data_IF_448062606334
#
_entry.id   IF_448062606334
#
_cell.length_a   1.000
_cell.length_b   1.000
_cell.length_c   1.000
_cell.angle_alpha   90.00
_cell.angle_beta   90.00
_cell.angle_gamma   90.00
#
_symmetry.space_group_name_H-M   'P 1'
#
loop_
_entity.id
_entity.type
_entity.pdbx_description
1 polymer ?
#
# COMPACT_ATOMS: atom_id res chain seq x y z
N UNK A 1 26.47 9.13 -8.36
CA UNK A 1 24.89 9.02 -7.41
C UNK A 1 24.24 9.61 -8.93
N UNK A 2 24.22 9.02 -9.86
CA UNK A 2 23.09 9.13 -10.91
C UNK A 2 21.67 8.53 -9.85
N UNK A 3 20.61 9.57 -9.80
CA UNK A 3 19.32 9.49 -9.57
C UNK A 3 18.82 8.05 -10.04
N UNK A 4 18.38 7.42 -9.47
CA UNK A 4 17.18 6.06 -9.68
C UNK A 4 16.04 7.22 -10.07
N UNK A 5 15.94 7.53 -11.24
CA UNK A 5 14.62 7.90 -11.65
C UNK A 5 13.61 6.31 -11.79
N UNK A 6 13.44 5.78 -11.09
CA UNK A 6 12.25 5.01 -11.61
C UNK A 6 11.00 6.02 -12.19
N UNK A 7 10.59 5.21 -12.75
CA UNK A 7 9.28 5.54 -13.72
C UNK A 7 7.92 4.96 -13.19
N UNK A 8 8.50 5.50 -11.67
CA UNK A 8 6.91 5.72 -10.76
C UNK A 8 6.18 6.80 -11.27
N UNK A 9 4.37 6.50 -11.42
CA UNK A 9 3.67 7.68 -11.16
C UNK A 9 3.26 7.70 -10.09
N UNK A 10 3.39 9.16 -9.50
CA UNK A 10 2.51 9.58 -7.89
C UNK A 10 1.10 9.77 -8.51
N UNK A 11 0.48 8.87 -7.36
CA UNK A 11 -0.75 9.49 -7.02
C UNK A 11 -0.69 10.02 -5.81
N UNK A 12 -0.77 10.82 -5.72
CA UNK A 12 -1.08 12.27 -4.55
C UNK A 12 -2.45 12.95 -4.49
N UNK A 13 -3.24 12.86 -5.40
CA UNK A 13 -4.74 13.09 -4.91
C UNK A 13 -4.69 14.41 -5.57
N UNK A 14 -3.89 14.84 -6.47
CA UNK A 14 -4.13 16.47 -7.28
C UNK A 14 -5.22 16.26 -8.40
N UNK A 15 -5.29 14.51 -9.00
CA UNK A 15 -6.27 14.55 -10.18
C UNK A 15 -7.88 14.67 -9.65
N UNK A 16 -7.90 13.96 -8.21
CA UNK A 16 -9.36 14.27 -7.43
C UNK A 16 -9.02 15.41 -7.09
N UNK A 17 -8.43 16.34 -7.10
CA UNK A 17 -8.69 17.69 -6.27
C UNK A 17 -9.53 18.32 -7.39
N UNK A 18 -8.31 18.00 -8.70
CA UNK A 18 -8.62 18.97 -10.22
C UNK A 18 -10.33 18.53 -10.22
N UNK A 19 -10.70 16.98 -10.38
CA UNK A 19 -12.10 17.28 -10.52
C UNK A 19 -13.08 17.61 -9.70
N UNK A 20 -12.78 17.81 -8.57
CA UNK A 20 -13.62 18.63 -7.96
C UNK A 20 -13.14 19.90 -7.81
N UNK A 21 -12.50 20.71 -8.34
CA UNK A 21 -12.45 22.29 -8.52
C UNK A 21 -12.89 22.45 -9.42
N UNK A 22 -12.96 21.97 -10.75
CA UNK A 22 -13.86 21.94 -12.07
C UNK A 22 -15.01 21.58 -11.90
N UNK A 23 -15.77 22.94 -11.45
CA UNK A 23 -17.17 23.02 -11.40
C UNK A 23 -18.17 21.90 -12.62
N UNK A 24 -17.77 22.31 -13.71
CA UNK A 24 -18.75 21.78 -14.44
C UNK A 24 -18.17 19.96 -14.67
N UNK A 25 -17.04 19.98 -14.73
CA UNK A 25 -16.84 18.61 -14.56
C UNK A 25 -17.29 17.73 -13.56
N UNK A 26 -16.80 18.66 -12.18
CA UNK A 26 -17.56 17.96 -11.27
C UNK A 26 -19.27 17.65 -11.11
N UNK A 27 -19.92 18.74 -11.96
CA UNK A 27 -21.32 18.62 -11.59
C UNK A 27 -21.71 17.62 -12.71
N UNK A 28 -21.21 17.61 -13.76
CA UNK A 28 -21.77 15.95 -14.99
C UNK A 28 -21.42 14.69 -14.01
N UNK A 29 -20.26 14.76 -13.25
CA UNK A 29 -20.10 13.44 -12.76
C UNK A 29 -20.88 12.74 -11.55
N UNK A 30 -21.38 14.13 -10.90
CA UNK A 30 -22.39 13.81 -9.76
C UNK A 30 -23.60 13.81 -10.49
N UNK A 31 -24.03 14.52 -11.52
CA UNK A 31 -25.16 13.92 -12.16
C UNK A 31 -25.21 12.27 -12.96
N UNK A 32 -24.06 12.16 -13.52
CA UNK A 32 -23.85 10.53 -13.59
C UNK A 32 -24.62 9.66 -12.89
N UNK A 33 -23.64 9.82 -11.59
CA UNK A 33 -23.55 8.99 -10.74
C UNK A 33 -24.65 9.21 -10.03
N UNK A 34 -25.34 10.59 -9.45
CA UNK A 34 -26.70 10.47 -8.88
C UNK A 34 -27.60 9.56 -9.75
N UNK A 35 -27.95 9.65 -11.03
CA UNK A 35 -29.08 9.26 -11.85
C UNK A 35 -28.15 7.44 -11.79
N UNK A 36 -27.51 7.05 -11.74
CA UNK A 36 -27.19 5.68 -11.15
C UNK A 36 -27.55 5.13 -9.84
N UNK A 37 -28.01 6.08 -9.05
CA UNK A 37 -28.10 5.98 -8.03
C UNK A 37 -29.79 5.91 -7.36
N UNK A 38 -30.35 6.69 -7.82
CA UNK A 38 -31.97 7.52 -8.42
C UNK A 38 -32.93 6.28 -8.47
N UNK A 39 -32.58 4.64 -8.76
CA UNK A 39 -33.43 3.86 -9.17
C UNK A 39 -34.90 4.04 -9.79
N UNK A 40 -35.30 5.24 -7.87
CA UNK A 40 -36.98 4.87 -8.17
C UNK A 40 -37.09 5.90 -8.45
N UNK A 41 -36.08 7.10 -8.98
CA UNK A 41 -36.44 8.36 -9.90
C UNK A 41 -37.10 9.42 -8.85
N UNK A 42 -37.13 9.12 -7.30
CA UNK A 42 -37.52 10.02 -6.15
C UNK A 42 -36.95 11.13 -6.53
N UNK A 43 -35.45 11.81 -7.30
CA UNK A 43 -34.87 13.06 -6.90
C UNK A 43 -34.33 13.36 -5.55
N UNK A 44 -34.22 12.04 -5.32
CA UNK A 44 -33.23 11.72 -3.34
C UNK A 44 -33.00 10.23 -3.60
N UNK A 45 -31.80 10.10 -2.86
CA UNK A 45 -31.03 9.21 -2.46
C UNK A 45 -31.34 8.66 -0.84
N UNK A 46 -31.71 7.77 -0.62
CA UNK A 46 -31.86 6.63 0.47
C UNK A 46 -30.95 6.01 0.86
N UNK A 47 -30.85 4.97 2.09
CA UNK A 47 -30.13 4.26 2.68
C UNK A 47 -29.50 3.01 1.57
N UNK A 48 -30.91 2.52 0.97
CA UNK A 48 -31.01 1.03 0.15
C UNK A 48 -30.20 1.87 -1.39
N UNK A 49 -30.52 2.76 -1.80
CA UNK A 49 -29.69 3.44 -3.11
C UNK A 49 -28.16 3.55 -2.94
N UNK A 50 -28.05 4.31 -1.56
CA UNK A 50 -26.41 4.73 -1.38
C UNK A 50 -25.99 3.26 -1.02
N UNK A 51 -26.11 2.07 -0.05
CA UNK A 51 -25.87 1.12 0.10
C UNK A 51 -24.80 0.21 -0.66
N UNK A 52 -25.29 0.20 -2.31
CA UNK A 52 -24.58 -0.68 -3.26
C UNK A 52 -23.26 -0.23 -3.33
N UNK A 53 -23.39 1.20 -3.66
CA UNK A 53 -22.13 2.00 -3.97
C UNK A 53 -21.16 1.96 -2.88
N UNK A 54 -21.46 2.46 -1.94
CA UNK A 54 -20.54 1.85 -0.51
C UNK A 54 -20.35 0.51 -0.41
N UNK A 55 -21.06 -0.10 -0.34
CA UNK A 55 -20.24 -1.92 -0.43
C UNK A 55 -19.46 -1.64 -1.69
N UNK A 56 -19.64 -1.62 -2.94
CA UNK A 56 -18.68 -1.78 -3.85
C UNK A 56 -17.37 -0.91 -3.66
N UNK A 57 -17.48 -0.02 -2.87
CA UNK A 57 -16.13 0.94 -2.50
C UNK A 57 -15.46 0.15 -1.39
N UNK A 58 -15.90 -0.55 -0.47
CA UNK A 58 -15.62 -0.55 0.57
C UNK A 58 -14.85 -1.81 0.35
N UNK A 59 -15.37 -2.88 -0.80
CA UNK A 59 -14.59 -3.83 -1.44
C UNK A 59 -13.95 -3.75 -2.23
N UNK A 60 -13.58 -2.80 -3.07
CA UNK A 60 -12.42 -2.10 -3.82
C UNK A 60 -11.16 -1.87 -3.21
N UNK A 61 -11.56 -1.03 -1.75
CA UNK A 61 -10.46 -0.87 -0.42
C UNK A 61 -10.38 -2.00 0.34
N UNK A 62 -10.91 -3.49 0.05
CA UNK A 62 -9.96 -4.30 0.51
C UNK A 62 -11.08 -4.55 1.95
N UNK A 63 -11.98 -3.72 2.20
CA UNK A 63 -12.76 -4.30 3.64
C UNK A 63 -13.28 -5.78 2.94
N UNK A 64 -13.92 -6.14 4.13
CA UNK A 64 -14.54 -7.30 4.37
C UNK A 64 -15.99 -7.62 3.83
N UNK A 65 -16.64 -8.17 3.02
CA UNK A 65 -17.82 -7.86 2.67
C UNK A 65 -19.10 -7.49 3.33
N UNK A 66 -19.89 -7.02 3.16
CA UNK A 66 -20.95 -6.55 4.45
C UNK A 66 -22.13 -8.03 4.53
N UNK A 67 -22.06 -8.45 5.73
CA UNK A 67 -22.36 -9.54 6.02
C UNK A 67 -21.48 -10.58 6.35
N UNK A 68 -20.37 -10.13 6.89
CA UNK A 68 -19.34 -11.20 6.40
C UNK A 68 -19.08 -11.03 8.07
N UNK A 69 -18.90 -9.85 8.79
CA UNK A 69 -19.22 -9.88 10.51
C UNK A 69 -19.66 -8.59 10.92
N UNK A 70 -20.22 -8.75 12.23
CA UNK A 70 -20.73 -7.35 12.86
C UNK A 70 -20.01 -6.28 12.91
N UNK A 71 -18.71 -6.21 13.08
CA UNK A 71 -17.83 -5.23 12.78
C UNK A 71 -17.70 -4.62 11.51
N UNK A 72 -17.56 -5.25 9.99
CA UNK A 72 -17.60 -5.06 9.13
C UNK A 72 -19.00 -4.44 8.88
N UNK A 73 -20.07 -5.16 9.09
CA UNK A 73 -21.44 -3.88 9.25
C UNK A 73 -21.69 -3.02 9.75
N UNK A 74 -20.67 -2.40 10.83
CA UNK A 74 -20.99 -1.47 11.81
C UNK A 74 -20.52 -0.37 10.42
N UNK A 75 -19.24 -0.76 10.22
CA UNK A 75 -18.40 0.05 9.49
C UNK A 75 -19.07 0.60 8.20
N UNK A 76 -19.59 -0.33 7.51
CA UNK A 76 -20.37 -0.14 6.03
C UNK A 76 -21.95 0.81 6.57
N UNK A 77 -22.32 0.65 7.94
CA UNK A 77 -23.86 1.70 8.29
C UNK A 77 -23.09 2.78 9.04
N UNK A 78 -21.60 3.27 9.37
CA UNK A 78 -21.69 4.37 9.71
C UNK A 78 -21.61 5.46 8.75
N UNK A 79 -20.51 4.66 7.23
CA UNK A 79 -20.49 5.65 6.35
C UNK A 79 -21.11 6.10 6.05
N UNK A 80 -22.33 4.91 5.78
CA UNK A 80 -23.80 5.47 5.07
C UNK A 80 -24.01 6.67 6.13
N UNK A 81 -24.33 6.32 7.53
CA UNK A 81 -24.59 7.58 7.83
C UNK A 81 -24.00 9.21 7.32
N UNK A 82 -22.99 8.58 7.69
CA UNK A 82 -22.23 9.93 7.60
C UNK A 82 -22.75 10.35 5.77
N UNK A 83 -22.82 9.58 4.83
CA UNK A 83 -23.15 10.43 3.67
C UNK A 83 -25.34 10.91 3.55
N UNK A 84 -25.63 10.34 5.12
CA UNK A 84 -26.94 11.39 4.88
C UNK A 84 -26.93 12.00 6.05
N UNK A 85 -26.13 12.05 6.69
CA UNK A 85 -25.94 12.79 7.87
C UNK A 85 -27.29 12.47 9.28
N UNK A 86 -26.93 11.57 8.99
CA UNK A 86 -28.55 10.84 9.95
C UNK A 86 -29.70 11.34 9.83
N UNK A 87 -29.98 11.90 7.97
CA UNK A 87 -31.25 12.08 7.77
C UNK A 87 -31.96 10.17 6.79
N UNK A 88 -33.22 10.92 6.62
CA UNK A 88 -33.63 9.32 5.75
C UNK A 88 -33.20 9.65 4.09
N UNK A 89 -33.50 10.36 3.81
CA UNK A 89 -32.62 10.25 2.18
C UNK A 89 -32.22 11.97 1.82
N UNK A 90 -31.36 12.17 1.24
CA UNK A 90 -30.49 13.41 0.36
C UNK A 90 -30.73 14.00 -0.90
N UNK A 91 -31.30 15.11 -1.05
CA UNK A 91 -30.91 15.50 -2.41
C UNK A 91 -29.98 15.80 -3.36
N UNK A 92 -29.72 16.12 -4.69
CA UNK A 92 -28.53 16.16 -5.44
C UNK A 92 -27.75 16.79 -4.74
N UNK A 93 -28.30 18.21 -4.32
CA UNK A 93 -27.24 19.38 -3.72
C UNK A 93 -26.27 18.41 -2.75
N UNK A 94 -26.85 18.27 -1.78
CA UNK A 94 -26.74 17.62 -0.81
C UNK A 94 -25.91 16.16 -0.86
N UNK A 95 -25.77 15.65 -1.88
CA UNK A 95 -25.53 14.58 -2.40
C UNK A 95 -23.82 14.78 -3.14
N UNK A 96 -24.02 15.98 -3.99
CA UNK A 96 -22.67 16.64 -4.46
C UNK A 96 -21.77 17.21 -3.30
N UNK A 97 -22.39 18.08 -2.39
CA UNK A 97 -21.35 18.09 -1.28
C UNK A 97 -20.74 17.48 -0.62
N UNK A 98 -21.43 16.17 -0.57
CA UNK A 98 -21.13 15.02 0.15
C UNK A 98 -20.21 14.29 -0.01
N UNK A 99 -20.04 14.45 -1.54
CA UNK A 99 -18.99 13.68 -2.02
C UNK A 99 -17.99 14.45 -2.35
N UNK A 100 -17.82 15.94 -2.60
CA UNK A 100 -16.73 16.78 -2.52
C UNK A 100 -15.70 17.10 -1.76
N UNK A 101 -16.98 16.81 -0.68
CA UNK A 101 -16.19 16.90 0.79
C UNK A 101 -14.87 15.46 1.11
N UNK A 102 -15.70 14.04 0.84
CA UNK A 102 -14.61 13.30 0.69
C UNK A 102 -13.88 12.57 -0.64
N UNK A 103 -14.32 13.52 -1.33
CA UNK A 103 -13.06 13.48 -2.31
C UNK A 103 -11.76 14.34 -1.80
N UNK A 104 -12.07 15.76 -1.46
CA UNK A 104 -11.00 16.29 -1.14
C UNK A 104 -10.36 15.83 0.41
N UNK A 105 -11.30 14.68 1.01
CA UNK A 105 -10.54 14.30 2.10
C UNK A 105 -9.42 13.38 1.79
N UNK A 106 -10.25 12.40 0.64
CA UNK A 106 -9.12 11.94 -0.15
C UNK A 106 -7.67 11.99 -0.75
N UNK A 107 -7.87 13.32 -1.09
CA UNK A 107 -7.13 14.38 -1.90
C UNK A 107 -6.07 14.35 -1.08
N UNK A 108 -6.37 15.19 0.21
CA UNK A 108 -5.80 15.46 1.00
C UNK A 108 -4.66 14.50 1.92
N UNK A 109 -5.65 13.32 2.04
CA UNK A 109 -4.87 11.96 2.28
C UNK A 109 -4.07 11.47 1.57
N UNK A 110 -3.75 11.39 0.54
CA UNK A 110 -3.04 11.08 -0.55
C UNK A 110 -1.68 12.37 -1.15
N UNK A 111 -1.97 12.92 -0.67
CA UNK A 111 -1.02 14.63 -0.57
C UNK A 111 -0.13 14.35 0.86
N UNK A 112 -0.41 13.99 1.78
CA UNK A 112 0.11 13.32 2.47
C UNK A 112 1.31 12.18 2.80
N UNK A 113 -0.24 11.35 2.18
CA UNK A 113 0.64 9.82 2.00
C UNK A 113 0.45 9.42 0.87
N UNK A 114 1.35 9.62 -0.33
CA UNK A 114 0.82 9.37 -2.11
C UNK A 114 1.73 7.95 -2.07
N UNK A 115 0.62 7.17 -2.96
CA UNK A 115 1.09 5.88 -3.64
C UNK A 115 1.77 6.19 -4.69
N UNK A 116 3.43 5.55 -4.34
CA UNK A 116 3.83 5.45 -5.86
C UNK A 116 3.67 4.08 -6.70
N UNK A 117 3.24 4.20 -7.91
CA UNK A 117 2.66 3.06 -8.72
C UNK A 117 3.94 2.87 -10.06
N UNK A 118 4.84 1.68 -9.37
CA UNK A 118 5.65 1.14 -10.30
C UNK A 118 5.38 -0.02 -10.94
N UNK A 119 6.05 0.55 -12.47
CA UNK A 119 6.08 0.16 -13.75
C UNK A 119 6.74 -1.43 -13.73
N UNK A 120 6.47 -2.71 -13.11
CA UNK A 120 8.14 -3.84 -13.17
C UNK A 120 7.57 -4.45 -14.38
N UNK A 121 9.21 -3.86 -15.36
CA UNK A 121 9.00 -4.77 -16.80
C UNK A 121 10.27 -5.55 -16.81
N UNK A 122 10.81 -6.40 -15.82
CA UNK A 122 11.90 -7.17 -16.01
C UNK A 122 13.02 -6.47 -16.55
N UNK A 123 13.31 -5.49 -16.30
CA UNK A 123 14.87 -4.73 -16.78
C UNK A 123 15.67 -4.79 -15.42
N UNK A 124 15.30 -4.19 -14.56
CA UNK A 124 15.59 -4.09 -13.28
C UNK A 124 16.17 -5.43 -12.71
N UNK A 125 15.19 -6.59 -13.06
CA UNK A 125 15.17 -7.64 -12.67
C UNK A 125 16.93 -8.40 -13.46
N UNK A 126 16.55 -8.25 -14.67
CA UNK A 126 17.20 -8.66 -15.48
C UNK A 126 18.59 -7.92 -15.24
N UNK A 127 19.04 -6.55 -15.23
CA UNK A 127 20.52 -6.11 -14.21
C UNK A 127 20.54 -6.58 -13.02
N UNK A 128 19.73 -6.99 -12.18
CA UNK A 128 20.05 -7.69 -10.59
C UNK A 128 20.66 -9.17 -10.99
N UNK A 129 19.96 -10.04 -12.16
CA UNK A 129 20.44 -11.38 -12.24
C UNK A 129 22.19 -11.28 -13.07
N UNK A 130 22.69 -10.19 -13.64
CA UNK A 130 23.72 -10.20 -14.03
C UNK A 130 24.68 -9.08 -12.80
N UNK A 131 24.49 -8.76 -11.92
CA UNK A 131 25.00 -8.28 -11.04
C UNK A 131 26.14 -9.31 -9.80
N UNK A 132 26.78 -8.48 -9.15
CA UNK A 132 27.90 -9.47 -8.48
C UNK A 132 26.77 -10.04 -7.22
N UNK A 133 25.90 -8.92 -6.95
CA UNK A 133 25.30 -9.17 -5.38
C UNK A 133 24.03 -10.45 -5.81
N UNK A 134 24.04 -10.04 -7.17
CA UNK A 134 23.00 -11.93 -7.70
C UNK A 134 24.19 -13.41 -6.82
N UNK A 135 24.75 -13.30 -7.09
CA UNK A 135 25.99 -14.23 -6.49
C UNK A 135 25.39 -14.72 -4.83
N UNK A 136 25.73 -13.42 -4.62
CA UNK A 136 26.30 -13.33 -2.59
C UNK A 136 24.76 -13.83 -2.36
N UNK A 137 24.09 -13.39 -2.76
CA UNK A 137 22.18 -13.18 -2.64
C UNK A 137 22.10 -15.05 -2.50
N UNK A 138 22.38 -15.18 -3.46
CA UNK A 138 22.36 -17.22 -4.08
C UNK A 138 22.77 -17.69 -3.18
N UNK A 139 23.85 -17.40 -2.88
CA UNK A 139 24.96 -18.32 -1.70
C UNK A 139 24.23 -18.47 -0.21
N UNK A 140 24.09 -17.17 -0.24
CA UNK A 140 23.13 -16.82 1.42
C UNK A 140 21.75 -18.10 1.38
N UNK A 141 21.04 -17.75 -0.08
CA UNK A 141 19.71 -18.05 0.44
C UNK A 141 19.66 -19.59 0.19
N UNK A 142 21.02 -20.39 -0.29
CA UNK A 142 21.51 -21.64 -0.08
C UNK A 142 21.76 -22.07 1.02
N UNK A 143 23.05 -21.04 1.79
CA UNK A 143 23.60 -21.89 3.05
C UNK A 143 22.36 -21.55 4.38
N UNK A 144 21.05 -21.14 4.17
CA UNK A 144 19.53 -21.27 4.56
C UNK A 144 19.71 -22.44 5.33
N UNK A 145 19.27 -22.57 6.77
CA UNK A 145 19.52 -24.01 7.44
C UNK A 145 17.95 -24.64 7.35
N UNK A 146 17.83 -25.58 7.09
CA UNK A 146 16.81 -26.25 5.86
C UNK A 146 15.71 -26.98 7.02
N UNK A 147 14.58 -26.88 7.07
CA UNK A 147 13.81 -27.80 7.10
C UNK A 147 14.17 -28.98 6.40
N UNK A 148 13.58 -30.00 7.29
CA UNK A 148 14.10 -31.30 6.24
C UNK A 148 13.45 -31.83 5.35
N UNK A 149 13.56 -32.22 4.19
CA UNK A 149 12.85 -32.53 2.83
C UNK A 149 12.18 -31.48 2.03
N UNK A 150 13.05 -30.67 2.13
CA UNK A 150 12.84 -29.12 0.77
C UNK A 150 13.20 -29.40 -0.83
N UNK A 151 12.40 -29.53 -1.12
CA UNK A 151 12.52 -30.22 -3.02
C UNK A 151 13.10 -28.60 -3.31
N UNK A 152 14.12 -28.74 -4.78
CA UNK A 152 15.23 -27.40 -5.38
C UNK A 152 13.67 -26.87 -5.57
N UNK A 153 12.97 -27.52 -5.95
CA UNK A 153 11.11 -26.18 -6.33
C UNK A 153 10.78 -25.14 -5.54
N UNK A 154 11.02 -26.22 -4.60
CA UNK A 154 10.01 -24.87 -3.03
C UNK A 154 11.34 -24.23 -2.86
N UNK A 155 12.47 -24.58 -2.87
CA UNK A 155 13.77 -23.29 -3.04
C UNK A 155 13.41 -22.50 -3.52
N UNK A 156 13.84 -22.46 -5.02
CA UNK A 156 13.54 -21.87 -5.95
C UNK A 156 12.56 -20.74 -6.35
N UNK A 157 10.99 -21.12 -5.17
CA UNK A 157 10.17 -20.23 -5.34
C UNK A 157 10.05 -19.34 -4.39
N UNK A 158 11.23 -20.16 -3.11
CA UNK A 158 11.01 -19.04 -1.88
C UNK A 158 12.02 -18.05 -2.44
N UNK A 159 13.20 -18.35 -3.22
CA UNK A 159 14.67 -17.62 -3.60
C UNK A 159 13.61 -16.09 -4.50
N UNK A 160 13.17 -16.57 -4.95
CA UNK A 160 12.36 -15.55 -6.21
C UNK A 160 11.29 -15.02 -5.41
N UNK A 161 11.20 -15.12 -4.07
CA UNK A 161 9.92 -14.55 -2.87
C UNK A 161 11.05 -13.67 -2.45
N UNK A 162 12.73 -14.21 -1.97
CA UNK A 162 13.44 -13.60 -1.59
C UNK A 162 13.94 -11.84 -2.39
N UNK A 163 13.58 -12.45 -3.76
CA UNK A 163 14.32 -10.98 -4.52
C UNK A 163 12.89 -9.60 -3.96
N UNK A 164 13.88 -8.31 -4.23
CA UNK A 164 12.39 -7.50 -3.54
C UNK A 164 12.45 -6.29 -4.81
N UNK A 165 11.62 -5.86 -4.52
CA UNK A 165 10.82 -5.04 -5.29
C UNK A 165 12.25 -4.16 -6.42
N UNK A 166 12.82 -3.15 -5.30
CA UNK A 166 13.57 -2.33 -5.71
C UNK A 166 14.61 -2.92 -6.91
N UNK A 167 14.48 -4.70 -6.80
CA UNK A 167 15.47 -5.49 -7.87
C UNK A 167 14.75 -6.01 -8.69
N UNK A 168 13.60 -5.61 -9.02
CA UNK A 168 12.75 -5.84 -9.99
C UNK A 168 11.41 -6.97 -10.12
N UNK A 169 11.58 -7.71 -8.76
CA UNK A 169 10.45 -8.58 -8.99
C UNK A 169 9.21 -8.01 -7.71
N UNK A 170 8.25 -8.40 -8.68
CA UNK A 170 7.07 -7.88 -8.15
C UNK A 170 6.29 -9.08 -6.64
N UNK A 171 5.72 -8.29 -5.69
CA UNK A 171 5.55 -8.92 -4.54
C UNK A 171 4.96 -10.44 -4.65
N UNK A 172 5.75 -11.96 -3.95
CA UNK A 172 5.16 -12.77 -4.78
C UNK A 172 3.66 -13.46 -3.76
N UNK A 173 3.29 -12.77 -2.36
CA UNK A 173 2.34 -12.38 -2.10
C UNK A 173 0.46 -11.93 -2.99
N UNK A 174 0.90 -11.82 -3.52
CA UNK A 174 0.11 -11.73 -5.01
C UNK A 174 -0.08 -13.34 -5.57
N UNK A 175 -1.07 -13.64 -5.70
CA UNK A 175 -1.76 -15.29 -6.30
C UNK A 175 -1.28 -15.16 -7.59
N UNK A 176 -1.98 -13.86 -8.35
CA UNK A 176 -1.42 -13.86 -9.62
C UNK A 176 -0.36 -13.71 -9.94
N UNK A 177 0.42 -12.89 -9.59
CA UNK A 177 2.09 -12.94 -9.62
C UNK A 177 2.79 -13.86 -9.11
N UNK A 178 2.48 -15.24 -8.65
CA UNK A 178 3.05 -16.27 -8.11
C UNK A 178 2.59 -17.30 -9.37
N UNK A 179 1.58 -17.15 -9.98
CA UNK A 179 0.87 -18.28 -10.56
C UNK A 179 1.03 -17.64 -12.33
N UNK A 180 1.44 -16.42 -12.40
CA UNK A 180 1.65 -16.52 -13.64
C UNK A 180 3.33 -15.51 -13.86
N UNK A 181 4.06 -15.50 -13.07
CA UNK A 181 5.10 -15.13 -12.79
C UNK A 181 6.35 -16.15 -12.42
N UNK A 182 6.27 -16.52 -11.28
CA UNK A 182 6.88 -17.28 -10.73
C UNK A 182 6.71 -18.79 -10.95
N UNK A 183 5.68 -19.52 -10.57
CA UNK A 183 5.22 -20.65 -11.31
C UNK A 183 5.73 -21.33 -12.54
N UNK A 184 5.39 -20.36 -13.80
CA UNK A 184 5.73 -20.68 -14.99
C UNK A 184 7.87 -20.69 -15.22
N UNK A 185 7.98 -19.46 -14.06
CA UNK A 185 9.71 -19.19 -14.17
C UNK A 185 10.29 -20.55 -14.26
N UNK A 186 9.89 -21.00 -12.85
CA UNK A 186 10.55 -22.28 -12.12
C UNK A 186 10.19 -23.66 -12.95
N UNK A 187 8.77 -23.90 -13.46
CA UNK A 187 8.22 -25.41 -14.38
C UNK A 187 9.31 -24.87 -15.69
N UNK A 188 9.42 -24.16 -16.37
CA UNK A 188 10.37 -23.68 -17.37
C UNK A 188 11.81 -24.55 -16.85
N UNK A 189 12.60 -24.98 -15.69
CA UNK A 189 13.49 -25.17 -15.38
C UNK A 189 13.60 -27.23 -15.17
N UNK A 190 12.19 -27.59 -15.92
CA UNK A 190 12.30 -29.08 -15.12
C UNK A 190 12.98 -29.32 -16.67
N UNK A 191 13.26 -28.82 -18.03
CA UNK A 191 13.59 -29.33 -19.35
C UNK A 191 14.99 -29.70 -19.05
N UNK A 192 15.41 -28.68 -17.40
CA UNK A 192 17.21 -29.29 -17.68
C UNK A 192 17.74 -29.62 -16.16
N UNK A 193 16.64 -29.70 -15.38
CA UNK A 193 16.71 -30.36 -13.79
C UNK A 193 15.75 -31.09 -13.51
N UNK A 194 15.88 -31.77 -12.32
CA UNK A 194 14.78 -32.87 -11.81
C UNK A 194 14.56 -31.42 -9.95
N UNK A 195 13.20 -30.99 -10.59
CA UNK A 195 13.13 -29.97 -9.71
C UNK A 195 12.46 -30.74 -8.54
N UNK A 196 11.85 -32.01 -8.32
CA UNK A 196 11.44 -32.70 -7.15
C UNK A 196 12.64 -32.94 -6.48
N UNK A 197 13.10 -33.53 -7.26
CA UNK A 197 14.74 -33.44 -5.99
C UNK A 197 14.83 -33.17 -4.96
N UNK A 198 15.30 -33.69 -3.96
CA UNK A 198 16.46 -32.82 -2.74
C UNK A 198 16.78 -32.25 -3.02
N UNK A 199 16.96 -30.87 -2.36
CA UNK A 199 17.43 -29.84 -2.27
C UNK A 199 18.96 -30.31 -2.39
N UNK A 200 19.88 -31.31 -1.67
CA UNK A 200 21.01 -32.06 -1.86
C UNK A 200 21.79 -32.78 -3.16
N UNK A 201 21.01 -32.70 -3.96
CA UNK A 201 21.32 -33.35 -5.33
C UNK A 201 21.66 -32.09 -6.19
N UNK A 202 21.49 -30.91 -5.39
CA UNK A 202 21.99 -29.87 -6.65
C UNK A 202 23.46 -29.15 -5.57
N UNK A 203 24.66 -29.23 -6.07
CA UNK A 203 25.16 -28.49 -5.72
C UNK A 203 25.33 -26.80 -5.44
N UNK A 204 26.10 -26.08 -4.91
CA UNK A 204 26.23 -24.43 -4.63
C UNK A 204 25.98 -23.75 -5.89
N UNK A 205 27.18 -24.48 -7.02
CA UNK A 205 27.80 -23.73 -8.23
C UNK A 205 26.49 -24.09 -9.03
N UNK A 206 25.57 -24.96 -9.38
CA UNK A 206 24.75 -25.76 -9.60
C UNK A 206 23.31 -25.17 -9.59
N UNK A 207 23.69 -24.67 -8.24
CA UNK A 207 22.13 -24.44 -7.49
C UNK A 207 22.15 -22.05 -8.28
N UNK A 208 23.43 -21.51 -7.75
CA UNK A 208 23.20 -20.46 -8.59
C UNK A 208 23.21 -20.35 -10.12
N UNK A 209 23.65 -21.06 -11.11
CA UNK A 209 23.02 -20.85 -12.37
C UNK A 209 21.42 -21.11 -12.97
N UNK A 210 21.15 -22.43 -12.05
CA UNK A 210 19.75 -22.74 -12.07
C UNK A 210 19.00 -21.63 -11.69
N UNK A 211 18.89 -20.42 -10.37
CA UNK A 211 18.30 -19.70 -9.67
C UNK A 211 18.46 -18.38 -10.78
N UNK A 212 19.55 -18.32 -11.70
CA UNK A 212 19.89 -16.88 -12.16
C UNK A 212 18.86 -17.69 -13.46
N UNK A 213 18.91 -18.76 -14.19
CA UNK A 213 17.88 -19.11 -15.30
C UNK A 213 16.31 -18.78 -14.85
N UNK A 214 16.10 -19.04 -13.48
CA UNK A 214 14.70 -18.71 -13.26
C UNK A 214 14.59 -17.44 -12.86
N UNK A 215 15.35 -16.69 -12.50
CA UNK A 215 15.55 -15.39 -12.70
C UNK A 215 15.22 -14.55 -13.93
N UNK A 216 16.06 -15.03 -14.93
CA UNK A 216 16.19 -14.73 -16.10
C UNK A 216 14.77 -14.38 -16.85
N UNK A 217 13.63 -15.83 -16.70
CA UNK A 217 12.98 -16.49 -17.17
C UNK A 217 11.78 -15.24 -16.70
N UNK A 218 11.44 -15.49 -14.95
CA UNK A 218 10.92 -14.45 -14.52
C UNK A 218 11.09 -13.20 -15.34
N UNK A 219 11.77 -12.06 -15.61
CA UNK A 219 12.58 -11.06 -15.92
C UNK A 219 11.76 -11.00 -17.45
N UNK A 220 11.84 -12.04 -18.49
CA UNK A 220 11.39 -12.32 -19.55
C UNK A 220 10.09 -12.52 -19.56
N UNK A 221 9.22 -12.95 -18.88
CA UNK A 221 8.00 -12.64 -18.41
C UNK A 221 7.17 -11.06 -17.92
N UNK A 222 8.03 -10.68 -17.34
CA UNK A 222 7.58 -9.16 -16.93
C UNK A 222 7.65 -8.26 -18.44
N UNK A 223 8.55 -8.96 -19.17
CA UNK A 223 8.67 -8.14 -20.01
C UNK A 223 7.64 -7.71 -21.25
N UNK A 224 7.28 -9.55 -21.25
CA UNK A 224 6.18 -9.72 -22.07
C UNK A 224 5.05 -9.45 -21.42
N UNK A 225 4.10 -9.02 -19.91
CA UNK A 225 2.95 -8.65 -19.38
C UNK A 225 3.90 -8.17 -17.96
N UNK A 226 4.20 -6.52 -18.06
CA UNK A 226 4.47 -6.17 -16.84
C UNK A 226 3.53 -5.76 -15.76
N UNK A 227 3.81 -5.65 -14.62
CA UNK A 227 3.19 -5.86 -13.34
C UNK A 227 3.16 -4.54 -13.13
N UNK A 228 2.27 -3.40 -12.79
CA UNK A 228 2.22 -2.37 -11.93
C UNK A 228 1.81 -2.73 -10.50
N UNK A 229 3.11 -2.53 -9.55
CA UNK A 229 3.42 -2.16 -7.92
C UNK A 229 2.81 -1.36 -7.04
N UNK A 230 2.12 -0.88 -6.71
CA UNK A 230 1.54 -0.19 -5.61
C UNK A 230 2.70 -0.17 -4.18
N UNK A 231 2.85 1.35 -4.16
CA UNK A 231 4.19 1.28 -3.02
C UNK A 231 3.90 2.21 -2.12
N UNK A 232 3.46 2.17 -1.15
CA UNK A 232 3.82 3.61 -0.34
C UNK A 232 4.84 3.73 0.78
N UNK A 233 5.05 4.67 0.43
CA UNK A 233 6.72 5.54 0.68
C UNK A 233 6.68 6.31 1.79
N UNK A 234 6.93 6.21 3.01
CA UNK A 234 6.84 7.34 4.09
C UNK A 234 8.33 8.36 3.80
N UNK A 235 8.23 9.52 3.26
CA UNK A 235 9.48 10.78 2.98
C UNK A 235 9.20 11.28 4.08
N UNK A 236 10.49 11.16 5.11
CA UNK A 236 10.31 12.09 6.27
C UNK A 236 10.87 13.58 6.07
N UNK A 237 10.37 14.37 5.08
CA UNK A 237 11.33 15.60 4.53
C UNK A 237 11.16 16.96 5.30
N UNK A 238 10.55 16.44 6.41
CA UNK A 238 10.84 17.85 7.76
C UNK A 238 8.98 18.83 7.24
N UNK A 239 8.66 18.24 6.03
CA UNK A 239 7.71 19.74 5.50
C UNK A 239 6.69 19.30 7.00
N UNK A 240 5.93 18.27 7.03
CA UNK A 240 4.76 17.73 8.53
C UNK A 240 5.05 18.53 9.41
N UNK A 241 6.48 18.63 10.39
CA UNK A 241 6.76 18.88 10.69
C UNK A 241 6.92 20.69 11.06
N UNK A 242 7.57 21.38 9.85
CA UNK A 242 7.73 23.10 9.90
C UNK A 242 6.16 23.41 9.30
N UNK A 243 5.23 22.48 8.73
CA UNK A 243 3.71 23.00 8.77
C UNK A 243 2.81 22.98 10.45
N UNK A 244 2.85 21.96 11.55
CA UNK A 244 2.84 22.09 12.34
C UNK A 244 3.49 23.57 13.40
N UNK A 245 4.48 23.81 13.31
CA UNK A 245 5.12 24.79 13.62
C UNK A 245 4.50 26.30 13.59
N UNK A 246 4.05 25.93 11.91
CA UNK A 246 4.05 27.30 11.57
C UNK A 246 2.33 27.50 12.06
N UNK A 247 1.43 26.17 12.14
CA UNK A 247 0.12 26.51 12.95
C UNK A 247 -0.16 26.28 14.16
N UNK A 248 -0.04 27.65 14.57
CA UNK A 248 0.31 27.77 15.79
C UNK A 248 -0.69 27.48 16.91
N UNK A 249 -1.97 27.21 16.49
CA UNK A 249 -3.41 26.58 17.68
C UNK A 249 -3.28 24.85 17.06
N UNK A 250 -2.82 24.46 16.12
CA UNK A 250 -2.90 23.22 16.05
C UNK A 250 -1.84 22.55 16.87
N UNK A 251 -0.67 23.55 16.99
CA UNK A 251 0.71 23.11 17.53
C UNK A 251 0.15 23.15 19.38
N UNK A 252 -0.69 24.10 19.11
CA UNK A 252 -0.80 24.30 21.23
C UNK A 252 -1.75 23.63 21.51
N UNK A 253 -2.78 22.86 20.31
CA UNK A 253 -3.85 22.08 21.14
C UNK A 253 -3.11 20.83 21.04
N UNK A 254 -1.94 20.04 19.90
CA UNK A 254 -1.60 18.68 20.08
C UNK A 254 -0.46 18.99 21.57
N UNK A 255 0.38 19.74 21.39
CA UNK A 255 0.64 19.85 22.96
C UNK A 255 0.08 19.79 24.23
N UNK A 256 -1.06 20.45 23.88
CA UNK A 256 -1.98 20.15 25.16
C UNK A 256 -2.57 18.63 25.42
N UNK A 257 -3.06 17.93 24.35
CA UNK A 257 -3.03 16.47 24.56
C UNK A 257 -1.91 15.86 25.16
N UNK A 258 -0.68 15.83 24.15
CA UNK A 258 0.40 15.67 24.86
C UNK A 258 0.78 15.77 26.58
N UNK A 259 0.34 16.64 26.45
CA UNK A 259 0.69 16.82 28.17
C UNK A 259 -0.45 16.42 28.93
N UNK A 260 -1.52 16.04 28.41
CA UNK A 260 -2.36 15.55 29.13
C UNK A 260 -2.30 13.99 29.39
N UNK A 261 -1.85 13.49 28.76
CA UNK A 261 -1.35 12.36 28.46
C UNK A 261 0.09 11.34 29.10
N UNK A 262 1.10 12.43 29.07
CA UNK A 262 1.78 12.46 30.35
C UNK A 262 1.68 12.16 31.84
N UNK A 263 2.28 10.96 32.34
CA UNK A 263 2.28 10.86 33.79
C UNK A 263 3.47 11.92 34.45
N UNK A 264 2.55 12.68 35.16
CA UNK A 264 2.69 13.70 36.54
C UNK A 264 3.49 13.19 37.70
N UNK A 265 4.77 13.79 38.42
CA UNK A 265 4.95 13.42 39.38
C UNK A 265 3.98 14.21 40.70
N UNK A 266 4.39 14.26 42.12
CA UNK A 266 2.89 14.99 42.82
C UNK A 266 2.91 16.72 43.02
N UNK A 267 4.39 16.85 41.90
CA UNK A 267 4.46 18.53 42.07
C UNK A 267 3.76 19.12 40.95
N UNK A 268 3.08 17.89 39.81
CA UNK A 268 2.37 18.19 38.54
C UNK A 268 3.81 18.49 37.42
N UNK A 269 5.04 18.22 37.95
CA UNK A 269 6.31 18.18 36.82
C UNK A 269 6.08 16.83 36.26
N UNK A 270 7.28 17.25 34.77
CA UNK A 270 7.10 15.88 34.37
C UNK A 270 8.72 15.49 34.00
N UNK A 271 9.77 14.20 34.58
CA UNK A 271 10.67 14.20 34.59
C UNK A 271 11.04 13.58 33.12
N UNK A 272 12.43 14.13 32.49
CA UNK A 272 13.25 14.22 31.49
C UNK A 272 13.27 12.73 31.11
N UNK A 273 13.08 12.30 31.48
CA UNK A 273 13.37 10.82 30.94
C UNK A 273 11.37 10.21 29.91
N UNK A 274 10.11 11.25 30.81
CA UNK A 274 9.10 11.07 29.93
C UNK A 274 9.54 12.24 28.60
N UNK A 275 10.33 13.09 28.60
CA UNK A 275 9.82 13.52 27.41
C UNK A 275 10.34 12.75 25.95
N UNK A 276 11.18 11.77 25.83
CA UNK A 276 10.93 10.70 24.86
C UNK A 276 9.61 10.17 24.45
N UNK A 277 8.96 9.65 25.51
CA UNK A 277 7.68 9.66 25.54
C UNK A 277 6.28 10.73 25.03
N UNK A 278 6.35 11.74 25.60
CA UNK A 278 5.90 12.93 24.76
C UNK A 278 6.31 13.01 23.70
N UNK A 279 7.36 12.87 22.96
CA UNK A 279 7.58 13.07 21.63
C UNK A 279 7.16 11.83 20.61
N UNK A 280 7.26 10.83 21.32
CA UNK A 280 6.52 9.45 20.67
C UNK A 280 4.87 9.68 20.38
N UNK A 281 3.99 10.52 21.28
CA UNK A 281 2.75 10.83 21.71
C UNK A 281 2.16 11.50 20.34
N UNK A 282 4.05 12.65 20.01
CA UNK A 282 3.75 13.73 18.95
C UNK A 282 3.99 13.03 17.90
N UNK A 283 4.65 12.47 17.54
CA UNK A 283 5.04 11.90 16.24
C UNK A 283 4.39 11.63 15.08
N UNK A 284 2.93 10.59 15.92
CA UNK A 284 2.00 10.55 15.02
C UNK A 284 1.00 11.98 13.95
N UNK A 285 0.99 12.67 14.78
CA UNK A 285 0.95 13.93 14.81
C UNK A 285 1.09 14.41 13.29
N UNK A 286 2.49 14.32 13.57
CA UNK A 286 3.23 15.15 12.35
C UNK A 286 3.74 13.74 11.06
N UNK A 287 3.13 12.41 11.22
CA UNK A 287 3.80 11.51 10.24
C UNK A 287 4.73 11.03 10.88
N UNK A 288 5.40 11.48 11.57
CA UNK A 288 6.64 10.79 12.22
C UNK A 288 6.39 9.22 12.68
N UNK A 289 7.26 8.06 12.73
CA UNK A 289 7.57 7.15 13.69
C UNK A 289 8.01 7.68 15.39
N UNK A 290 8.09 6.67 16.06
CA UNK A 290 8.19 6.93 17.36
C UNK A 290 9.62 6.73 17.29
N UNK A 291 10.62 7.28 18.13
CA UNK A 291 11.92 7.66 18.40
C UNK A 291 12.85 6.55 18.13
N UNK A 292 13.45 6.01 17.27
CA UNK A 292 14.21 5.04 17.10
C UNK A 292 13.94 3.50 16.41
N UNK A 293 13.07 3.56 15.68
CA UNK A 293 12.18 2.84 14.76
C UNK A 293 13.03 2.94 13.63
N UNK A 294 12.92 3.79 13.01
CA UNK A 294 14.48 4.11 11.62
C UNK A 294 15.82 3.89 12.16
N UNK A 295 16.41 2.20 11.41
CA UNK A 295 17.94 2.58 11.61
C UNK A 295 18.67 3.22 10.67
N UNK A 296 19.70 4.21 11.88
CA UNK A 296 20.00 5.24 10.73
C UNK A 296 20.90 4.88 9.33
#
# INVERSE_FOLDING_TARGET
MESRESRATVVDGSQIRHLVENKDAFHRYVDEKFVELDKDKSGKLNVQELQPAVSKIGIALGLPSRGSSPDSDHIYEEVTKEFLHGRESINKEEFSSVLADILLGMADGLERDPIFLQNINGEELQRYANSAEFEVDALAIYSEPDEEDKSIQSLIIQALGNISVENGMPPTSDQSVMKNKVEPAVESLSTCINLHAPRGDLDQVAFVEVFRKAVEHAAWQLKVTPVTVARSEKTYDGKSVARLLRQKSELEKVLHMTWKSLPRDRHGSLSREYLRVGLDILAPDVGLPPLGIVEE
#
